data_IF_153037470856
#
_entry.id   IF_153037470856
#
_cell.length_a   1.000
_cell.length_b   1.000
_cell.length_c   1.000
_cell.angle_alpha   90.00
_cell.angle_beta   90.00
_cell.angle_gamma   90.00
#
_symmetry.space_group_name_H-M   'P 1'
#
loop_
_entity.id
_entity.type
_entity.pdbx_description
1 polymer ?
#
# COMPACT_ATOMS: atom_id res chain seq x y z
N UNK A 1 14.33 13.07 4.27
CA UNK A 1 13.60 13.86 3.14
C UNK A 1 12.82 12.67 2.71
N UNK A 2 11.37 13.28 2.80
CA UNK A 2 10.26 12.29 2.07
C UNK A 2 10.29 12.36 1.03
N UNK A 3 10.70 11.24 0.91
CA UNK A 3 10.52 10.58 -0.60
C UNK A 3 9.36 10.86 -1.13
N UNK A 4 9.03 11.28 -2.02
CA UNK A 4 7.77 11.32 -3.28
C UNK A 4 7.53 10.21 -3.85
N UNK A 5 5.76 9.77 -3.40
CA UNK A 5 5.62 9.04 -4.08
C UNK A 5 6.02 8.71 -5.41
N UNK A 6 6.17 7.60 -6.25
CA UNK A 6 6.42 7.47 -7.62
C UNK A 6 5.05 7.93 -8.25
N UNK A 7 4.93 8.56 -9.46
CA UNK A 7 3.56 9.15 -10.07
C UNK A 7 3.10 7.92 -10.78
N UNK A 8 3.86 6.97 -11.33
CA UNK A 8 3.53 5.61 -12.39
C UNK A 8 3.42 4.14 -10.93
N UNK A 9 2.01 3.76 -11.15
CA UNK A 9 1.99 2.64 -10.49
C UNK A 9 2.67 1.68 -10.78
N UNK A 10 2.77 1.29 -11.73
CA UNK A 10 3.79 0.01 -12.50
C UNK A 10 4.79 0.40 -12.84
N UNK A 11 6.10 0.27 -12.79
CA UNK A 11 7.81 0.34 -12.65
C UNK A 11 7.40 -0.83 -14.20
N UNK A 12 7.02 -0.64 -15.14
CA UNK A 12 7.03 -1.32 -16.23
C UNK A 12 8.67 -2.04 -16.69
N UNK A 13 9.54 -1.14 -16.26
CA UNK A 13 10.53 -1.57 -16.46
C UNK A 13 11.20 -2.87 -15.80
N UNK A 14 11.08 -2.80 -14.97
CA UNK A 14 10.84 -3.85 -13.27
C UNK A 14 10.19 -5.20 -13.81
N UNK A 15 8.65 -4.96 -14.34
CA UNK A 15 7.23 -5.99 -14.56
C UNK A 15 7.76 -6.54 -15.88
N UNK A 16 8.98 -5.44 -16.73
CA UNK A 16 9.05 -6.04 -18.33
C UNK A 16 10.37 -6.81 -17.87
N UNK A 17 11.09 -6.87 -16.93
CA UNK A 17 12.21 -7.98 -17.03
C UNK A 17 11.77 -9.49 -16.40
N UNK A 18 10.54 -9.36 -15.64
CA UNK A 18 9.59 -10.75 -15.07
C UNK A 18 8.91 -11.23 -16.51
N UNK A 19 8.59 -10.16 -16.95
CA UNK A 19 7.80 -11.17 -18.30
C UNK A 19 8.29 -11.48 -19.66
N UNK A 20 9.64 -10.92 -19.50
CA UNK A 20 10.61 -11.35 -20.32
C UNK A 20 10.93 -12.82 -20.46
N UNK A 21 10.65 -13.53 -19.01
CA UNK A 21 10.53 -15.06 -18.51
C UNK A 21 9.91 -15.97 -19.27
N UNK A 22 8.55 -15.37 -19.05
CA UNK A 22 7.15 -15.89 -19.97
C UNK A 22 7.92 -16.45 -21.68
N UNK A 23 8.72 -15.94 -21.88
CA UNK A 23 9.03 -16.16 -23.21
C UNK A 23 9.79 -17.82 -22.61
N UNK A 24 10.21 -18.51 -21.77
CA UNK A 24 10.80 -19.62 -21.49
C UNK A 24 9.61 -20.56 -20.66
N UNK A 25 8.92 -20.14 -20.07
CA UNK A 25 7.73 -20.03 -18.73
C UNK A 25 6.75 -19.51 -19.25
N UNK A 26 5.66 -19.94 -20.02
CA UNK A 26 4.71 -19.39 -20.25
C UNK A 26 3.56 -19.13 -18.68
N UNK A 27 2.96 -17.90 -18.58
CA UNK A 27 2.72 -17.66 -17.51
C UNK A 27 2.98 -17.47 -16.20
N UNK A 28 4.82 -17.43 -16.57
CA UNK A 28 4.97 -17.49 -14.79
C UNK A 28 5.08 -16.18 -14.45
N UNK A 29 5.05 -15.15 -15.07
CA UNK A 29 4.91 -13.51 -14.66
C UNK A 29 3.29 -13.71 -13.81
N UNK A 30 2.30 -14.14 -14.70
CA UNK A 30 0.80 -14.08 -14.21
C UNK A 30 1.05 -14.94 -12.89
N UNK A 31 1.73 -15.49 -12.88
CA UNK A 31 1.43 -16.49 -11.44
C UNK A 31 2.46 -16.06 -10.49
N UNK A 32 3.07 -15.16 -10.25
CA UNK A 32 3.60 -14.39 -9.49
C UNK A 32 3.02 -13.14 -8.80
N UNK A 33 2.19 -12.51 -10.23
CA UNK A 33 1.17 -11.60 -9.89
C UNK A 33 0.14 -12.08 -9.11
N UNK A 34 -0.45 -13.23 -9.15
CA UNK A 34 -1.28 -14.03 -8.71
C UNK A 34 -1.42 -14.12 -7.22
N UNK A 35 0.25 -15.12 -6.89
CA UNK A 35 0.59 -15.51 -5.45
C UNK A 35 0.39 -13.77 -4.98
N UNK A 36 1.19 -12.86 -5.66
CA UNK A 36 1.10 -11.39 -4.80
C UNK A 36 0.11 -10.92 -4.53
N UNK A 37 -0.72 -10.81 -5.33
CA UNK A 37 -2.76 -10.48 -4.74
C UNK A 37 -2.80 -11.44 -3.76
N UNK A 38 -3.02 -12.65 -3.36
CA UNK A 38 -3.03 -13.35 -2.07
C UNK A 38 -2.16 -12.82 -0.80
N UNK A 39 -0.55 -13.03 -1.11
CA UNK A 39 -0.20 -12.27 -0.24
C UNK A 39 -0.69 -10.78 0.37
N UNK A 40 -0.79 -9.70 -0.45
CA UNK A 40 -0.98 -8.65 0.06
C UNK A 40 -2.55 -8.52 0.86
N UNK A 41 -3.02 -9.19 0.15
CA UNK A 41 -5.10 -9.64 0.65
C UNK A 41 -4.73 -9.73 2.48
N UNK A 42 -3.93 -11.09 2.23
CA UNK A 42 -3.78 -11.74 3.77
C UNK A 42 -2.84 -10.93 4.40
N UNK A 43 -2.01 -10.09 3.82
CA UNK A 43 -1.34 -9.23 4.88
C UNK A 43 -1.68 -7.86 5.78
N UNK A 44 -2.50 -7.53 4.46
CA UNK A 44 -3.60 -6.19 4.96
C UNK A 44 -4.63 -6.32 5.95
N UNK A 45 -5.00 -7.88 6.16
CA UNK A 45 -5.95 -8.30 7.14
C UNK A 45 -5.34 -8.42 8.60
N UNK A 46 -4.19 -8.69 8.38
CA UNK A 46 -3.10 -9.26 9.53
C UNK A 46 -3.10 -7.96 10.25
N UNK A 47 -2.59 -6.88 8.99
CA UNK A 47 -2.33 -5.34 9.82
C UNK A 47 -3.74 -4.95 10.36
N UNK A 48 -4.87 -5.39 9.74
CA UNK A 48 -6.10 -4.80 10.41
C UNK A 48 -6.59 -5.24 11.51
N UNK A 49 -6.41 -6.81 11.72
CA UNK A 49 -6.32 -7.58 13.15
C UNK A 49 -5.19 -6.81 13.92
N UNK A 50 -4.02 -6.17 14.11
CA UNK A 50 -2.82 -5.68 14.56
C UNK A 50 -3.68 -4.41 15.25
N UNK A 51 -4.13 -3.77 13.99
CA UNK A 51 -4.94 -2.03 14.34
C UNK A 51 -6.08 -2.05 15.64
N UNK A 52 -7.03 -3.25 14.98
CA UNK A 52 -8.25 -3.56 15.96
C UNK A 52 -8.20 -4.53 17.42
N UNK A 53 -6.75 -4.94 17.53
CA UNK A 53 -6.29 -5.93 18.08
C UNK A 53 -5.52 -5.26 19.12
N UNK A 54 -4.16 -6.17 19.31
CA UNK A 54 -2.77 -5.91 19.92
C UNK A 54 -2.43 -4.77 19.85
N UNK A 55 -2.43 -4.06 18.54
CA UNK A 55 -1.68 -2.37 18.51
C UNK A 55 -0.64 -2.72 18.29
N UNK A 56 0.26 -4.10 17.84
CA UNK A 56 1.58 -4.25 17.86
C UNK A 56 2.31 -3.56 16.73
N UNK A 57 2.90 -2.02 17.07
CA UNK A 57 3.59 -1.28 16.09
C UNK A 57 4.78 -2.36 15.75
N UNK A 58 5.49 -2.90 16.12
CA UNK A 58 6.49 -4.18 15.79
C UNK A 58 5.74 -4.85 14.59
N UNK A 59 4.71 -5.98 14.64
CA UNK A 59 4.45 -6.38 14.13
C UNK A 59 3.53 -6.17 12.86
N UNK A 60 3.14 -4.44 13.14
CA UNK A 60 2.59 -3.50 11.75
C UNK A 60 4.07 -3.16 11.08
N UNK A 61 5.03 -2.35 11.23
CA UNK A 61 6.50 -2.68 11.05
C UNK A 61 6.83 -3.80 10.05
N UNK A 62 6.84 -4.80 10.65
CA UNK A 62 7.42 -6.14 9.72
C UNK A 62 6.34 -6.41 8.87
N UNK A 63 5.08 -6.52 9.00
CA UNK A 63 4.19 -6.70 8.07
C UNK A 63 4.54 -5.62 6.60
N UNK A 64 5.22 -4.23 7.35
CA UNK A 64 4.80 -3.02 6.15
C UNK A 64 6.30 -3.90 5.03
N UNK A 65 7.38 -4.05 5.86
CA UNK A 65 8.66 -4.35 5.24
C UNK A 65 8.40 -5.48 4.56
N UNK A 66 7.10 -6.82 4.93
CA UNK A 66 7.57 -7.52 4.26
C UNK A 66 7.06 -7.21 2.67
N UNK A 67 5.63 -6.63 2.98
CA UNK A 67 4.86 -6.51 1.67
C UNK A 67 5.78 -5.21 0.99
N UNK A 68 6.30 -4.58 1.51
CA UNK A 68 7.49 -3.42 0.33
C UNK A 68 8.46 -4.14 0.06
N UNK A 69 8.86 -5.44 0.27
CA UNK A 69 9.81 -6.18 -0.65
C UNK A 69 9.27 -7.19 -1.76
N UNK A 70 7.88 -7.48 -1.25
CA UNK A 70 7.41 -8.52 -2.28
C UNK A 70 6.56 -7.44 -3.42
N UNK A 71 6.33 -6.19 -2.98
CA UNK A 71 5.69 -4.99 -4.07
C UNK A 71 7.24 -4.36 -5.00
N UNK A 72 8.04 -4.37 -4.37
CA UNK A 72 8.96 -3.62 -5.40
C UNK A 72 9.92 -4.64 -6.09
N UNK A 73 9.60 -5.95 -5.54
CA UNK A 73 10.14 -7.02 -6.53
C UNK A 73 9.53 -6.86 -8.19
N UNK A 74 7.85 -6.47 -7.70
CA UNK A 74 7.19 -6.71 -8.88
C UNK A 74 6.76 -5.15 -9.81
N UNK A 75 7.66 -4.55 -9.57
CA UNK A 75 7.48 -2.89 -9.63
C UNK A 75 6.18 -2.43 -9.24
N UNK A 76 5.76 -3.19 -7.83
CA UNK A 76 4.66 -1.96 -7.86
C UNK A 76 4.87 -0.68 -7.11
N UNK A 77 5.06 0.05 -7.82
CA UNK A 77 6.54 1.09 -6.90
C UNK A 77 6.01 2.04 -6.05
N UNK A 78 4.30 2.02 -5.82
CA UNK A 78 2.84 2.85 -5.24
C UNK A 78 2.97 2.07 -4.10
N UNK A 79 2.56 1.50 -4.26
CA UNK A 79 2.58 -0.07 -2.74
C UNK A 79 3.41 0.11 -1.89
N UNK A 80 5.03 -0.21 -2.55
CA UNK A 80 6.20 -0.41 -2.06
C UNK A 80 6.00 0.57 -1.20
N UNK A 81 6.27 2.30 -1.68
CA UNK A 81 6.47 3.20 -1.25
C UNK A 81 5.36 3.57 0.09
N UNK A 82 4.17 2.89 -0.15
CA UNK A 82 2.92 2.96 1.54
C UNK A 82 3.44 1.97 2.42
N UNK A 83 3.85 0.96 1.62
CA UNK A 83 4.28 0.06 2.71
C UNK A 83 5.66 0.29 3.86
N UNK A 84 6.26 0.80 3.22
CA UNK A 84 7.95 1.52 3.82
C UNK A 84 7.34 3.07 4.81
N UNK A 85 6.50 3.57 4.55
CA UNK A 85 5.81 4.66 5.32
C UNK A 85 4.78 3.71 6.66
N UNK A 86 4.26 2.80 6.38
CA UNK A 86 3.95 1.81 7.44
C UNK A 86 5.01 1.18 8.00
N UNK A 87 6.18 0.92 7.70
CA UNK A 87 7.26 0.56 7.72
C UNK A 87 7.80 1.40 9.55
N UNK A 88 7.53 2.26 8.71
CA UNK A 88 8.46 3.89 9.02
C UNK A 88 7.67 4.31 10.18
N UNK A 89 6.52 4.56 10.32
CA UNK A 89 6.02 4.83 10.87
C UNK A 89 5.80 3.60 12.63
N UNK A 90 5.83 2.45 12.32
CA UNK A 90 5.86 1.34 13.19
C UNK A 90 7.37 1.47 14.03
N UNK A 91 8.10 1.96 13.31
CA UNK A 91 9.13 2.28 13.93
C UNK A 91 9.70 3.31 14.45
N UNK A 92 8.39 4.85 14.81
CA UNK A 92 8.52 6.21 14.95
C UNK A 92 9.50 6.55 14.12
N UNK A 93 9.93 6.02 13.31
CA UNK A 93 10.96 7.06 12.29
C UNK A 93 10.31 7.99 11.70
N UNK A 94 9.00 8.04 11.36
CA UNK A 94 8.00 9.17 10.73
C UNK A 94 7.13 9.49 11.77
N UNK A 95 6.58 10.61 11.34
CA UNK A 95 5.46 11.46 12.34
C UNK A 95 4.19 11.86 11.71
N UNK A 96 4.64 11.34 10.11
CA UNK A 96 3.55 11.93 9.50
C UNK A 96 2.92 11.76 8.08
N UNK A 97 1.86 11.15 7.93
CA UNK A 97 1.61 10.83 6.62
C UNK A 97 0.83 12.03 5.52
N UNK A 98 0.93 11.45 4.40
CA UNK A 98 0.13 12.50 3.26
C UNK A 98 -1.58 12.15 3.00
N UNK A 99 -1.82 13.60 3.26
CA UNK A 99 -3.55 13.13 2.77
C UNK A 99 -3.57 12.26 1.67
N UNK A 100 -4.45 11.80 1.56
CA UNK A 100 -5.08 10.99 0.23
C UNK A 100 -5.44 11.90 -0.71
N UNK A 101 -5.70 12.82 -0.74
CA UNK A 101 -6.33 13.91 -1.78
C UNK A 101 -4.65 14.20 -2.45
N UNK A 102 -3.65 14.19 -1.76
CA UNK A 102 -2.57 14.54 -1.88
C UNK A 102 -1.50 13.32 -3.30
N UNK A 103 -1.78 12.22 -2.16
CA UNK A 103 -1.34 10.95 -3.10
C UNK A 103 -1.77 11.13 -4.91
N UNK A 104 -3.28 11.00 -4.42
CA UNK A 104 -4.46 11.23 -5.51
C UNK A 104 -3.54 12.17 -6.93
N UNK A 105 -3.66 13.30 -6.47
CA UNK A 105 -3.10 14.02 -7.35
C UNK A 105 -1.58 13.80 -8.11
N UNK A 106 -0.96 12.82 -7.65
CA UNK A 106 0.05 12.38 -8.32
C UNK A 106 -0.11 11.33 -9.16
N UNK A 107 -1.29 10.64 -8.98
CA UNK A 107 -1.30 9.68 -10.40
C UNK A 107 -1.62 10.24 -11.54
N UNK A 108 -1.27 9.87 -13.02
CA UNK A 108 -0.86 9.97 -14.12
C UNK A 108 -2.52 10.01 -14.28
N UNK A 109 -2.62 11.16 -15.90
CA UNK A 109 -4.27 11.45 -15.94
C UNK A 109 -4.86 9.84 -16.63
N UNK A 110 -4.26 9.09 -17.11
CA UNK A 110 -4.85 7.77 -17.55
C UNK A 110 -5.20 7.14 -16.40
N UNK A 111 -5.06 7.46 -15.11
CA UNK A 111 -5.67 6.25 -14.25
C UNK A 111 -6.67 7.31 -13.66
N UNK A 112 -8.19 6.04 -14.07
CA UNK A 112 -9.26 6.66 -13.60
C UNK A 112 -9.26 5.98 -11.88
N UNK A 113 -9.76 6.51 -11.13
CA UNK A 113 -9.80 6.54 -9.46
C UNK A 113 -11.08 6.23 -9.25
N UNK A 114 -12.25 5.60 -9.24
CA UNK A 114 -13.28 5.41 -8.80
C UNK A 114 -14.13 6.29 -7.56
N UNK A 115 -14.86 6.88 -7.77
CA UNK A 115 -15.71 7.74 -6.77
C UNK A 115 -15.33 7.77 -5.14
N UNK A 116 -15.71 6.64 -5.31
CA UNK A 116 -15.89 6.07 -3.98
C UNK A 116 -14.54 5.72 -3.19
N UNK A 117 -13.26 6.01 -4.10
CA UNK A 117 -12.30 6.20 -3.29
C UNK A 117 -11.58 7.12 -3.26
N UNK A 118 -12.51 8.46 -3.80
CA UNK A 118 -12.38 10.13 -4.12
C UNK A 118 -12.81 10.83 -2.68
N UNK A 119 -13.83 10.23 -1.86
CA UNK A 119 -14.46 10.38 -0.98
C UNK A 119 -12.95 10.66 0.05
N UNK A 120 -13.35 12.18 0.33
CA UNK A 120 -12.68 12.95 1.40
C UNK A 120 -12.98 12.14 3.02
N UNK A 121 -11.75 12.13 3.43
CA UNK A 121 -12.43 11.75 4.97
C UNK A 121 -12.86 12.60 5.73
N UNK A 122 -14.20 12.76 6.74
CA UNK A 122 -14.76 13.69 7.23
C UNK A 122 -14.40 13.33 8.62
N UNK A 123 -13.63 14.31 9.27
CA UNK A 123 -13.06 14.21 10.22
C UNK A 123 -14.11 14.42 11.14
N UNK A 124 -13.90 12.98 12.21
CA UNK A 124 -14.39 13.09 13.45
C UNK A 124 -13.24 13.27 14.44
N UNK A 125 -13.55 14.28 14.98
CA UNK A 125 -13.06 14.90 15.98
C UNK A 125 -13.82 14.30 17.02
N UNK A 126 -13.25 14.41 18.43
CA UNK A 126 -13.83 13.87 19.75
C UNK A 126 -13.57 12.53 20.26
N UNK A 127 -12.98 12.05 21.10
CA UNK A 127 -12.68 12.91 22.63
C UNK A 127 -11.27 12.39 23.48
N UNK A 128 -11.15 13.78 24.28
CA UNK A 128 -10.48 13.44 25.19
C UNK A 128 -10.72 12.54 26.32
N UNK A 129 -9.53 11.18 26.06
CA UNK A 129 -8.74 10.67 27.52
C UNK A 129 -7.34 11.12 27.60
N UNK A 130 -6.69 11.78 28.66
CA UNK A 130 -5.63 11.68 29.31
C UNK A 130 -5.44 10.22 30.15
N UNK A 131 -4.68 9.19 29.22
CA UNK A 131 -3.57 8.71 30.32
C UNK A 131 -2.35 8.61 29.21
N UNK A 132 -0.97 7.94 29.34
CA UNK A 132 0.22 8.60 29.26
C UNK A 132 0.68 7.64 28.10
N UNK A 133 -0.39 7.13 27.03
CA UNK A 133 -0.08 6.53 26.18
C UNK A 133 -0.90 7.37 24.35
N UNK A 134 -0.29 8.51 24.42
CA UNK A 134 -0.61 9.54 23.45
C UNK A 134 0.74 9.45 22.44
N UNK A 135 1.36 9.18 22.39
CA UNK A 135 2.50 8.48 21.02
C UNK A 135 1.90 7.56 20.29
N UNK A 136 1.65 6.92 20.50
CA UNK A 136 1.36 5.49 20.13
C UNK A 136 0.00 5.59 19.08
N UNK A 137 -1.00 6.12 19.83
CA UNK A 137 -2.43 6.05 19.56
C UNK A 137 -2.02 7.15 18.13
N UNK A 138 -1.27 8.26 17.60
CA UNK A 138 -0.76 8.66 16.78
C UNK A 138 -0.30 8.12 15.78
N UNK A 139 0.88 7.14 15.84
CA UNK A 139 1.40 6.13 14.61
C UNK A 139 0.06 4.75 14.51
N UNK A 140 -0.57 4.47 15.35
CA UNK A 140 -1.88 3.72 14.74
C UNK A 140 -2.57 4.49 14.16
N UNK A 141 -2.84 5.60 14.33
CA UNK A 141 -4.48 5.99 13.04
C UNK A 141 -3.68 6.51 11.76
N UNK A 142 -2.18 7.11 12.36
CA UNK A 142 -1.58 7.32 10.84
C UNK A 142 -0.93 6.16 9.96
N UNK A 143 -0.77 4.67 10.37
CA UNK A 143 -0.36 2.97 9.42
C UNK A 143 -2.22 3.13 9.41
N UNK A 144 -3.40 3.59 10.05
CA UNK A 144 -4.65 3.05 9.52
C UNK A 144 -4.59 3.85 8.10
N UNK A 145 -4.39 5.14 8.32
CA UNK A 145 -4.71 5.89 6.94
C UNK A 145 -3.65 5.59 5.85
N UNK A 146 -3.07 5.26 6.32
CA UNK A 146 -1.56 4.54 5.23
C UNK A 146 -2.26 3.20 4.63
N UNK A 147 -2.69 2.60 5.63
CA UNK A 147 -3.37 0.90 5.44
C UNK A 147 -4.17 1.06 4.32
N UNK A 148 -5.28 1.77 4.43
CA UNK A 148 -6.34 3.00 3.38
C UNK A 148 -5.68 2.98 2.40
N UNK A 149 -4.93 3.86 2.26
CA UNK A 149 -4.07 4.41 0.99
C UNK A 149 -3.39 3.50 0.02
N UNK A 150 -2.64 1.97 1.04
CA UNK A 150 -2.19 1.03 0.21
C UNK A 150 -3.41 -0.10 -0.43
N UNK A 151 -4.65 0.11 0.08
CA UNK A 151 -5.85 -0.48 -0.21
C UNK A 151 -5.96 0.11 -1.53
N UNK A 152 -5.80 1.33 -1.56
CA UNK A 152 -6.21 2.12 -3.31
C UNK A 152 -5.12 2.14 -4.08
N UNK A 153 -4.05 1.79 -3.74
CA UNK A 153 -2.91 1.43 -4.92
C UNK A 153 -2.85 0.00 -5.09
N UNK A 154 -3.37 -0.99 -4.34
CA UNK A 154 -3.86 -2.07 -4.84
C UNK A 154 -4.65 -2.64 -5.91
N UNK A 155 -5.69 -1.82 -5.59
CA UNK A 155 -6.91 -1.72 -6.33
C UNK A 155 -6.77 -1.10 -7.94
N UNK A 156 -6.07 -0.18 -7.89
CA UNK A 156 -5.15 0.46 -9.01
C UNK A 156 -4.09 -0.35 -9.91
N UNK A 157 -3.28 -0.73 -8.88
CA UNK A 157 -2.71 -2.04 -9.44
C UNK A 157 -3.07 -3.25 -10.38
N UNK A 158 -4.02 -3.63 -9.31
CA UNK A 158 -4.62 -4.82 -10.01
C UNK A 158 -5.53 -4.58 -11.41
N UNK A 159 -5.89 -3.37 -11.43
CA UNK A 159 -6.81 -2.50 -12.92
C UNK A 159 -5.41 -2.29 -13.91
N UNK A 160 -4.71 -1.84 -13.48
CA UNK A 160 -3.77 -2.19 -14.48
C UNK A 160 -3.22 -3.04 -15.15
N UNK A 161 -2.44 -4.50 -14.47
CA UNK A 161 -2.33 -5.63 -14.65
C UNK A 161 -3.57 -6.21 -15.27
N UNK A 162 -4.73 -6.29 -14.95
CA UNK A 162 -5.70 -7.04 -15.25
C UNK A 162 -5.95 -6.46 -16.89
N UNK A 163 -5.78 -5.06 -17.26
CA UNK A 163 -6.17 -4.85 -18.72
C UNK A 163 -4.71 -5.20 -19.70
N UNK A 164 -3.37 -5.54 -18.50
CA UNK A 164 -2.40 -6.24 -19.69
C UNK A 164 -2.79 -8.04 -19.79
N UNK A 165 -2.93 -8.18 -18.47
CA UNK A 165 -3.20 -9.83 -18.79
C UNK A 165 -4.75 -10.04 -19.55
N UNK A 166 -5.32 -8.74 -19.80
CA UNK A 166 -6.74 -9.06 -20.42
C UNK A 166 -7.46 -10.35 -19.55
N UNK A 167 -7.58 -10.31 -18.11
CA UNK A 167 -8.30 -10.91 -17.23
C UNK A 167 -8.84 -10.35 -15.93
N UNK A 168 -9.93 -10.51 -14.94
CA UNK A 168 -9.81 -10.07 -13.94
C UNK A 168 -8.93 -11.18 -13.23
N UNK A 169 -7.99 -10.18 -12.49
CA UNK A 169 -6.96 -10.74 -11.48
C UNK A 169 -7.29 -9.82 -10.56
#
# INVERSE_FOLDING_TARGET
MIDTIPSKVINWSILNEIISMDEDDPEFSKSLITQYIDQATTTFHQMDDHLNGDKDLKELDNLGHFLKGSSAALGLQRIAWVCERIQNLGRKAEDSFPKKSELLKTLPSTITVEDKDKCVDNSSESDNKETDTSGDELYLNLISQALIQARIEFKLARKELSAYYKTEL
#
